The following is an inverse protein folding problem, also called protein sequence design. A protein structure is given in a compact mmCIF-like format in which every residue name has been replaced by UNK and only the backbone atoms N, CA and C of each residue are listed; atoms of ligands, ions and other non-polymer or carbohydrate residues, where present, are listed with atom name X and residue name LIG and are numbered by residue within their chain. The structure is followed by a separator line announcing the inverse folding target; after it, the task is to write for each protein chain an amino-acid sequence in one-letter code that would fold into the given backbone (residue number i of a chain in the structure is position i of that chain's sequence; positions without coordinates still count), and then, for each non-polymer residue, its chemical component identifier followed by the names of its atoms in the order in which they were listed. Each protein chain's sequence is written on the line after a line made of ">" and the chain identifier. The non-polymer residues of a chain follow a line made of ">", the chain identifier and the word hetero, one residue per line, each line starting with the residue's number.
data_IF_165284561643
#
_entry.id   IF_165284561643
#
_cell.length_a   1.000
_cell.length_b   1.000
_cell.length_c   1.000
_cell.angle_alpha   90.00
_cell.angle_beta   90.00
_cell.angle_gamma   90.00
#
_symmetry.space_group_name_H-M   'P 1'
#
loop_
_entity.id
_entity.type
_entity.pdbx_description
1 polymer ?
#
# COMPACT_ATOMS: atom_id res chain seq x y z
N UNK A 1 -16.81 13.16 6.70
CA UNK A 1 -15.84 12.31 7.61
C UNK A 1 -14.00 13.13 7.82
N UNK A 2 -13.18 13.17 7.15
CA UNK A 2 -12.32 13.49 7.22
C UNK A 2 -12.31 15.28 7.99
N UNK A 3 -13.16 15.80 7.45
CA UNK A 3 -13.29 17.46 8.59
C UNK A 3 -14.03 17.13 9.84
N UNK A 4 -14.57 15.60 9.94
CA UNK A 4 -14.95 15.43 11.68
C UNK A 4 -14.39 14.92 12.22
N UNK A 5 -13.12 13.80 11.91
CA UNK A 5 -11.47 13.78 12.53
C UNK A 5 -11.14 15.48 12.90
N UNK A 6 -11.34 16.03 12.19
CA UNK A 6 -10.17 17.38 12.48
C UNK A 6 -11.04 17.84 13.30
N UNK A 7 -12.45 18.12 13.79
CA UNK A 7 -13.64 18.64 14.22
C UNK A 7 -13.05 17.97 15.81
N UNK A 8 -13.14 16.93 15.71
CA UNK A 8 -12.61 16.08 17.12
C UNK A 8 -11.51 16.59 17.89
N UNK A 9 -10.73 17.62 17.04
CA UNK A 9 -9.25 17.59 17.74
C UNK A 9 -7.95 17.12 17.22
N UNK A 10 -8.53 16.42 15.65
CA UNK A 10 -7.11 15.90 15.46
C UNK A 10 -6.46 17.04 14.33
N UNK A 11 -5.65 17.73 15.48
CA UNK A 11 -4.45 18.68 14.39
C UNK A 11 -3.62 18.59 13.23
N UNK A 12 -2.94 17.51 13.20
CA UNK A 12 -2.37 17.29 12.20
C UNK A 12 -2.31 15.42 11.82
N UNK A 13 -1.37 15.08 10.60
CA UNK A 13 -1.23 13.68 10.31
C UNK A 13 -0.23 13.64 9.61
N UNK A 14 0.72 12.74 10.72
CA UNK A 14 2.01 12.95 10.01
C UNK A 14 1.95 12.27 8.37
N UNK A 15 1.44 10.82 8.52
CA UNK A 15 1.20 10.07 7.52
C UNK A 15 -0.31 9.28 7.81
N UNK A 16 -0.91 9.50 6.49
CA UNK A 16 -1.87 8.43 5.84
C UNK A 16 -1.91 7.40 5.20
N UNK A 17 -2.80 6.44 5.49
CA UNK A 17 -2.59 4.90 4.60
C UNK A 17 -3.85 4.54 4.43
N UNK A 18 -3.75 4.88 2.83
CA UNK A 18 -4.91 4.72 1.97
C UNK A 18 -5.13 3.41 0.99
N UNK A 19 -6.17 3.28 0.35
CA UNK A 19 -6.42 2.16 -0.31
C UNK A 19 -5.74 2.01 -1.43
N UNK A 20 -5.40 3.70 -1.90
CA UNK A 20 -5.36 4.21 -2.96
C UNK A 20 -6.48 4.52 -3.79
N UNK A 21 -7.80 4.42 -3.27
CA UNK A 21 -9.02 5.10 -3.82
C UNK A 21 -8.50 6.75 -4.77
N UNK A 22 -9.26 6.78 -5.82
CA UNK A 22 -8.53 8.04 -6.59
C UNK A 22 -9.51 9.31 -5.75
N UNK A 23 -8.51 10.52 -5.72
CA UNK A 23 -8.98 11.55 -5.27
C UNK A 23 -9.15 11.78 -4.04
N UNK A 24 -9.12 10.40 -3.25
CA UNK A 24 -8.96 10.87 -1.52
C UNK A 24 -7.71 11.19 -0.83
N UNK A 25 -6.45 11.17 -1.19
CA UNK A 25 -5.17 11.57 -1.08
C UNK A 25 -5.31 12.87 -1.59
N UNK A 26 -5.90 13.68 -2.41
CA UNK A 26 -5.97 14.99 -2.55
C UNK A 26 -7.33 15.24 -1.49
N UNK A 27 -8.24 14.64 -0.96
CA UNK A 27 -9.06 15.26 0.00
C UNK A 27 -7.92 15.41 1.31
N UNK A 28 -7.41 14.32 1.63
CA UNK A 28 -6.57 14.15 2.61
C UNK A 28 -5.53 15.32 2.74
N UNK A 29 -4.63 15.52 1.85
CA UNK A 29 -4.08 16.77 1.59
C UNK A 29 -4.92 18.31 1.78
N UNK A 30 -5.70 18.19 1.35
CA UNK A 30 -6.93 19.62 1.99
C UNK A 30 -7.57 19.68 3.24
N UNK A 31 -7.47 18.55 3.94
CA UNK A 31 -7.31 18.78 5.29
C UNK A 31 -6.30 18.73 6.34
N UNK A 32 -4.97 18.04 6.21
CA UNK A 32 -3.78 18.28 6.68
C UNK A 32 -2.93 18.59 5.51
N UNK A 33 -2.52 19.96 5.56
CA UNK A 33 -1.60 19.82 3.90
C UNK A 33 -0.02 19.15 3.95
N UNK A 34 0.06 18.91 5.38
CA UNK A 34 1.70 18.24 5.72
C UNK A 34 1.82 16.90 5.78
N UNK A 35 0.48 15.94 5.40
CA UNK A 35 0.17 14.88 5.44
C UNK A 35 1.17 14.36 4.45
N UNK A 36 1.91 12.72 4.63
CA UNK A 36 2.42 11.72 3.65
C UNK A 36 1.47 10.48 3.33
N UNK A 37 0.85 11.16 2.20
CA UNK A 37 -0.37 9.76 1.88
C UNK A 37 0.49 8.64 1.49
N UNK A 38 0.14 7.89 1.83
CA UNK A 38 0.92 6.56 1.85
C UNK A 38 -0.06 5.61 0.93
N UNK A 39 0.03 4.70 -0.49
CA UNK A 39 -0.99 3.58 -0.17
C UNK A 39 -0.67 2.30 0.84
N UNK A 40 -1.97 1.90 1.37
CA UNK A 40 -1.87 0.72 2.25
C UNK A 40 -1.13 -0.73 1.47
N UNK A 41 -0.07 -1.20 1.91
CA UNK A 41 0.74 -1.76 1.63
C UNK A 41 -0.30 -3.35 1.58
N UNK A 42 -1.09 -3.34 2.88
CA UNK A 42 -1.82 -4.63 3.11
C UNK A 42 -3.41 -4.60 1.67
N UNK A 43 -3.41 -3.49 1.59
CA UNK A 43 -4.73 -3.28 0.27
C UNK A 43 -4.11 -3.91 -1.14
N UNK A 44 -2.78 -3.75 -0.99
CA UNK A 44 -2.06 -4.13 -2.48
C UNK A 44 -2.05 -5.58 -2.32
N UNK A 45 -1.40 -6.13 -1.51
CA UNK A 45 -1.18 -7.89 -0.98
C UNK A 45 -2.40 -8.51 -1.15
N UNK A 46 -3.99 -7.52 -0.30
CA UNK A 46 -5.09 -8.46 -0.31
C UNK A 46 -5.67 -8.43 -2.14
N UNK A 47 -5.70 -6.75 -2.53
CA UNK A 47 -5.59 -7.60 -3.82
C UNK A 47 -5.10 -8.25 -4.56
N UNK A 48 -3.65 -8.67 -4.64
CA UNK A 48 -3.04 -10.01 -5.21
C UNK A 48 -3.36 -11.01 -5.38
N UNK A 49 -3.78 -11.57 -3.66
CA UNK A 49 -4.62 -12.49 -3.77
C UNK A 49 -6.01 -12.98 -3.97
N UNK A 50 -6.58 -11.43 -4.14
CA UNK A 50 -7.85 -11.67 -4.88
C UNK A 50 -7.98 -12.58 -6.45
N UNK A 51 -6.91 -12.01 -7.36
CA UNK A 51 -6.88 -12.52 -8.31
C UNK A 51 -5.88 -13.97 -8.91
N UNK A 52 -5.35 -14.51 -7.78
CA UNK A 52 -4.64 -15.59 -7.53
C UNK A 52 -5.66 -16.96 -6.88
N UNK A 53 -4.93 -18.15 -7.63
CA UNK A 53 -5.87 -19.38 -7.12
C UNK A 53 -5.77 -19.49 -5.41
N UNK A 54 -6.00 -19.94 -5.00
CA UNK A 54 -5.77 -20.32 -3.49
C UNK A 54 -4.27 -21.24 -3.56
N UNK A 55 -4.62 -22.36 -4.90
CA UNK A 55 -3.15 -22.85 -4.70
C UNK A 55 -2.16 -22.31 -4.35
N UNK A 56 -1.63 -21.50 -4.92
CA UNK A 56 -1.01 -20.23 -5.42
C UNK A 56 -0.58 -19.23 -4.06
N UNK A 57 -1.28 -19.47 -3.08
CA UNK A 57 -1.26 -18.47 -2.12
C UNK A 57 0.05 -18.12 -1.38
N UNK A 58 0.22 -19.46 -0.36
CA UNK A 58 1.36 -19.26 -0.09
C UNK A 58 2.80 -19.04 -0.58
N UNK A 59 3.07 -19.47 -1.67
CA UNK A 59 4.08 -18.82 -2.75
C UNK A 59 4.06 -17.55 -2.79
N UNK A 60 3.15 -17.21 -3.53
CA UNK A 60 2.76 -15.24 -3.94
C UNK A 60 2.84 -15.19 -2.40
N UNK A 61 2.26 -15.00 -1.35
CA UNK A 61 2.97 -14.53 0.39
C UNK A 61 4.51 -14.57 0.30
N UNK A 62 4.92 -15.43 0.32
CA UNK A 62 6.50 -15.94 0.35
C UNK A 62 7.37 -14.54 -0.97
N UNK A 63 6.59 -14.83 -1.97
CA UNK A 63 7.66 -13.79 -2.95
C UNK A 63 6.96 -12.31 -2.86
N UNK A 64 6.34 -11.99 -2.01
CA UNK A 64 5.22 -10.22 -1.90
C UNK A 64 6.12 -9.77 -1.09
N UNK A 65 6.85 -11.02 0.35
CA UNK A 65 7.14 -10.03 1.69
C UNK A 65 8.39 -9.52 1.26
N UNK A 66 9.87 -9.90 0.51
CA UNK A 66 10.76 -9.35 0.29
C UNK A 66 10.64 -8.01 -0.24
N UNK A 67 9.50 -7.92 -1.15
CA UNK A 67 9.45 -6.44 -1.69
C UNK A 67 9.25 -5.16 -0.93
N UNK A 68 8.16 -5.60 0.26
CA UNK A 68 7.86 -4.71 1.18
C UNK A 68 9.18 -4.74 2.53
N UNK A 69 9.65 -5.96 2.58
CA UNK A 69 10.41 -5.59 3.83
C UNK A 69 11.84 -5.28 3.20
N UNK A 70 12.01 -4.98 1.98
CA UNK A 70 13.67 -4.25 1.22
C UNK A 70 14.08 -3.27 2.49
N UNK A 71 15.38 -3.21 2.65
CA UNK A 71 15.92 -1.98 2.83
C UNK A 71 15.92 -0.86 2.67
N UNK A 72 15.86 -0.79 1.18
CA UNK A 72 15.85 0.41 0.45
C UNK A 72 15.01 0.30 -0.53
N UNK A 73 14.18 1.01 -1.50
CA UNK A 73 13.57 1.65 -2.28
C UNK A 73 14.38 0.83 -3.83
N UNK A 74 16.24 1.66 -3.34
CA UNK A 74 16.77 -0.21 -4.77
C UNK A 74 17.08 -1.48 -4.41
N UNK A 75 16.79 -1.82 -3.57
CA UNK A 75 16.23 -3.36 -3.27
C UNK A 75 15.19 -3.49 -3.47
N UNK A 76 14.15 -2.77 -3.32
CA UNK A 76 12.58 -3.27 -3.65
C UNK A 76 12.55 -3.20 -5.01
N UNK A 77 12.99 -2.30 -5.43
CA UNK A 77 13.02 -2.28 -7.23
C UNK A 77 13.45 -3.57 -7.68
N UNK A 78 15.20 -4.01 -7.39
CA UNK A 78 15.38 -4.62 -7.74
C UNK A 78 14.67 -6.41 -7.62
N UNK A 79 14.58 -6.83 -6.39
CA UNK A 79 13.57 -7.86 -5.92
C UNK A 79 12.14 -7.83 -7.01
N UNK A 80 11.48 -6.24 -6.81
CA UNK A 80 10.03 -6.12 -7.46
C UNK A 80 10.40 -6.62 -9.19
N UNK A 81 11.68 -6.56 -10.00
CA UNK A 81 12.19 -6.73 -10.98
C UNK A 81 12.35 -7.93 -11.77
N UNK A 82 12.84 -8.99 -10.33
CA UNK A 82 13.28 -10.08 -10.50
C UNK A 82 11.72 -11.17 -10.80
N UNK A 83 12.25 -12.06 -11.92
CA UNK A 83 11.08 -12.60 -12.30
C UNK A 83 10.34 -13.48 -11.50
N UNK A 84 9.76 -12.83 -10.60
CA UNK A 84 8.74 -13.64 -9.26
C UNK A 84 7.33 -13.95 -10.09
N UNK A 85 7.00 -13.32 -10.96
CA UNK A 85 5.87 -13.39 -11.85
C UNK A 85 5.23 -13.84 -12.98
N UNK A 86 6.54 -14.82 -13.74
CA UNK A 86 5.73 -15.27 -14.72
C UNK A 86 5.23 -16.58 -14.38
N UNK A 87 5.32 -17.69 -13.57
CA UNK A 87 5.03 -18.65 -13.39
C UNK A 87 3.41 -18.79 -12.83
N UNK A 88 2.60 -17.83 -12.39
CA UNK A 88 1.56 -18.11 -11.40
C UNK A 88 0.08 -18.12 -12.71
N UNK A 89 0.58 -18.50 -13.77
CA UNK A 89 -1.24 -18.87 -14.76
C UNK A 89 -0.25 -20.27 -15.19
#
# INVERSE_FOLDING_TARGET
>A
MLTEIKNRGTTDVCIAVCDGLTGLGEVITTVWPQTIVQTCVLHLIRNSFRYASRKYWDQIAKDLRPIYTAPTETCQRRVGSDPVATDWN
#
